data_IF_956752875077
#
_entry.id   IF_956752875077
#
_cell.length_a   1.000
_cell.length_b   1.000
_cell.length_c   1.000
_cell.angle_alpha   90.00
_cell.angle_beta   90.00
_cell.angle_gamma   90.00
#
_symmetry.space_group_name_H-M   'P 1'
#
loop_
_entity.id
_entity.type
_entity.pdbx_description
1 polymer ?
#
# COMPACT_ATOMS: atom_id res chain seq x y z
N UNK A 1 2.57 -2.12 4.04
CA UNK A 1 3.68 -3.31 3.53
C UNK A 1 3.28 -4.29 2.51
N UNK A 2 4.07 -4.61 1.88
CA UNK A 2 3.54 -5.15 0.56
C UNK A 2 3.72 -6.92 0.95
N UNK A 3 3.09 -7.70 1.73
CA UNK A 3 3.42 -9.45 2.31
C UNK A 3 4.19 -9.89 0.37
N UNK A 4 4.99 -10.80 0.76
CA UNK A 4 5.52 -11.60 -0.33
C UNK A 4 4.39 -13.05 -0.47
N UNK A 5 3.33 -12.74 -0.94
CA UNK A 5 2.50 -14.29 -0.49
C UNK A 5 3.25 -15.08 -2.20
N UNK A 6 2.10 -16.11 -2.11
CA UNK A 6 3.02 -16.87 -2.77
C UNK A 6 2.50 -15.98 -4.67
N UNK A 7 1.15 -15.24 -4.78
CA UNK A 7 0.73 -15.10 -6.08
C UNK A 7 1.71 -13.75 -6.50
N UNK A 8 2.56 -13.26 -5.57
CA UNK A 8 3.48 -11.70 -5.52
C UNK A 8 4.76 -12.84 -5.74
N UNK A 9 5.07 -13.43 -5.50
CA UNK A 9 6.34 -13.88 -5.51
C UNK A 9 6.26 -14.97 -6.85
N UNK A 10 5.23 -15.77 -8.03
CA UNK A 10 5.17 -16.28 -8.62
C UNK A 10 5.52 -15.07 -10.00
N UNK A 11 4.60 -13.75 -9.74
CA UNK A 11 4.38 -12.43 -10.23
C UNK A 11 5.82 -11.87 -10.51
N UNK A 12 6.56 -11.79 -9.76
CA UNK A 12 8.67 -11.67 -9.29
C UNK A 12 9.33 -12.46 -10.25
N UNK A 13 9.03 -14.00 -10.64
CA UNK A 13 9.57 -14.78 -11.30
C UNK A 13 9.07 -14.64 -12.29
N UNK A 14 7.62 -14.32 -12.46
CA UNK A 14 7.36 -13.97 -14.03
C UNK A 14 7.56 -12.63 -14.82
N UNK A 15 8.76 -11.65 -13.71
CA UNK A 15 9.20 -10.54 -14.21
C UNK A 15 8.15 -9.50 -14.76
N UNK A 16 6.58 -9.31 -14.03
CA UNK A 16 5.52 -8.66 -14.23
C UNK A 16 5.83 -7.54 -13.95
N UNK A 17 5.25 -6.63 -14.66
CA UNK A 17 5.29 -5.53 -14.25
C UNK A 17 5.11 -4.92 -13.01
N UNK A 18 5.76 -3.55 -12.65
CA UNK A 18 5.31 -2.89 -10.96
C UNK A 18 3.46 -3.21 -11.05
N UNK A 19 2.80 -2.36 -11.60
CA UNK A 19 1.53 -2.66 -12.51
C UNK A 19 0.71 -3.24 -11.70
N UNK A 20 1.35 -4.72 -12.46
CA UNK A 20 0.78 -5.65 -12.24
C UNK A 20 0.74 -6.49 -11.00
N UNK A 21 2.19 -6.39 -10.41
CA UNK A 21 2.34 -6.49 -8.68
C UNK A 21 1.47 -5.51 -7.70
N UNK A 22 1.79 -4.54 -8.11
CA UNK A 22 0.66 -3.36 -7.33
C UNK A 22 -0.76 -4.05 -7.37
N UNK A 23 -1.18 -3.99 -8.23
CA UNK A 23 -2.69 -4.81 -8.48
C UNK A 23 -3.01 -5.89 -7.73
N UNK A 24 -2.23 -6.63 -7.90
CA UNK A 24 -1.96 -8.23 -6.92
C UNK A 24 -2.11 -7.85 -5.47
N UNK A 25 -0.90 -6.91 -5.03
CA UNK A 25 -1.16 -6.69 -3.64
C UNK A 25 -2.25 -6.25 -2.92
N UNK A 26 -2.85 -5.06 -3.45
CA UNK A 26 -3.98 -3.86 -3.45
C UNK A 26 -4.77 -5.55 -3.36
N UNK A 27 -5.21 -6.22 -4.33
CA UNK A 27 -6.40 -7.02 -3.87
C UNK A 27 -6.36 -8.29 -3.14
N UNK A 28 -5.16 -8.34 -2.47
CA UNK A 28 -4.87 -8.91 -1.05
C UNK A 28 -4.87 -8.25 -0.01
N UNK A 29 -5.30 -6.96 0.15
CA UNK A 29 -5.50 -6.23 1.40
C UNK A 29 -4.69 -5.62 1.45
N UNK A 30 -3.27 -4.95 0.57
CA UNK A 30 -2.32 -4.05 0.66
C UNK A 30 -3.51 -2.28 0.78
N UNK A 31 -2.92 -1.87 2.28
CA UNK A 31 -3.66 -0.76 1.83
C UNK A 31 -2.40 0.31 1.22
N UNK A 32 -3.23 1.78 1.14
CA UNK A 32 -1.91 2.39 0.55
C UNK A 32 -1.68 3.19 2.09
N UNK A 33 -0.43 4.12 1.58
CA UNK A 33 -0.13 4.79 2.93
C UNK A 33 -0.81 6.27 2.90
N UNK A 34 -1.24 6.40 2.24
CA UNK A 34 -2.60 7.45 2.71
C UNK A 34 -3.63 6.94 3.41
N UNK A 35 -4.21 5.60 3.02
CA UNK A 35 -4.85 5.12 3.50
C UNK A 35 -4.65 4.68 5.01
N UNK A 36 -3.17 4.27 5.27
CA UNK A 36 -2.51 4.26 6.94
C UNK A 36 -3.06 5.54 7.67
N UNK A 37 -2.66 6.38 6.72
CA UNK A 37 -2.55 7.99 7.43
C UNK A 37 -3.65 8.28 7.65
N UNK A 38 -4.82 7.75 7.03
CA UNK A 38 -6.60 8.04 7.45
C UNK A 38 -6.87 7.54 8.67
N UNK A 39 -6.61 6.00 8.75
CA UNK A 39 -6.49 5.48 10.04
C UNK A 39 -6.09 5.76 10.89
N UNK A 40 -5.05 6.37 11.11
CA UNK A 40 -3.86 7.01 12.20
C UNK A 40 -4.38 8.39 12.36
N UNK A 41 -5.24 8.83 11.76
CA UNK A 41 -6.20 10.65 12.31
C UNK A 41 -7.26 10.02 12.81
N UNK A 42 -8.23 9.06 12.29
CA UNK A 42 -8.88 8.40 13.18
C UNK A 42 -8.38 8.00 14.62
N UNK A 43 -7.47 7.64 14.57
CA UNK A 43 -7.03 6.79 16.00
C UNK A 43 -6.84 7.88 16.86
N UNK A 44 -6.46 9.81 15.93
CA UNK A 44 -5.85 10.63 17.04
C UNK A 44 -4.35 10.72 16.68
N UNK A 45 -3.49 9.86 16.07
CA UNK A 45 -2.19 9.63 16.55
C UNK A 45 -1.45 10.72 15.47
N UNK A 46 -2.03 11.33 14.62
CA UNK A 46 -1.65 12.19 13.24
C UNK A 46 -2.92 13.19 13.04
N UNK A 47 -2.66 14.02 12.32
CA UNK A 47 -3.32 15.19 11.55
C UNK A 47 -3.73 14.77 9.77
N UNK A 48 -4.90 15.18 9.36
CA UNK A 48 -4.93 15.11 8.30
C UNK A 48 -4.13 15.77 7.23
N UNK A 49 -3.86 17.17 7.77
CA UNK A 49 -2.94 17.81 7.42
C UNK A 49 -1.62 17.38 7.01
N UNK A 50 -1.00 16.59 7.89
CA UNK A 50 0.52 15.86 8.07
C UNK A 50 0.22 14.29 6.97
N UNK A 51 -0.97 13.67 6.56
CA UNK A 51 -1.12 13.04 6.01
C UNK A 51 -0.56 13.05 4.49
N UNK A 52 -1.51 14.27 4.33
CA UNK A 52 -1.79 14.65 3.15
C UNK A 52 -0.18 15.56 2.35
N UNK A 53 0.64 15.92 3.39
CA UNK A 53 1.71 16.38 3.29
C UNK A 53 2.74 14.90 2.98
N UNK A 54 2.68 14.16 3.69
CA UNK A 54 3.23 13.05 3.57
C UNK A 54 3.50 12.23 2.04
N UNK A 55 1.74 11.89 2.24
CA UNK A 55 1.25 10.84 0.95
C UNK A 55 0.85 11.78 -0.32
N UNK A 56 1.32 12.29 -0.21
CA UNK A 56 1.68 12.89 -1.81
C UNK A 56 2.31 13.21 -2.91
N UNK A 57 4.04 12.80 -2.03
CA UNK A 57 5.16 12.25 -2.88
C UNK A 57 4.72 10.65 -3.64
#
# INVERSE_FOLDING_TARGET
MIPVTEKISKLILERSSALEIDKAARSEGMITLKQDGYLKVLEGLTTIEEVLRVAQE
#
